data_IF_453270387049
#
_entry.id   IF_453270387049
#
_cell.length_a   1.000
_cell.length_b   1.000
_cell.length_c   1.000
_cell.angle_alpha   90.00
_cell.angle_beta   90.00
_cell.angle_gamma   90.00
#
_symmetry.space_group_name_H-M   'P 1'
#
loop_
_entity.id
_entity.type
_entity.pdbx_description
1 polymer ?
#
# COMPACT_ATOMS: atom_id res chain seq x y z
N UNK A 1 -34.95 67.98 10.04
CA UNK A 1 -34.08 67.40 9.65
C UNK A 1 -33.55 65.91 9.99
N UNK A 2 -34.08 64.92 10.42
CA UNK A 2 -34.14 63.68 11.01
C UNK A 2 -32.81 63.10 10.10
N UNK A 3 -31.63 62.69 10.68
CA UNK A 3 -30.48 62.14 10.03
C UNK A 3 -30.61 60.73 10.49
N UNK A 4 -30.90 59.59 9.37
CA UNK A 4 -30.60 58.41 9.11
C UNK A 4 -29.61 57.91 8.95
N UNK A 5 -28.98 57.04 10.55
CA UNK A 5 -27.99 56.24 10.50
C UNK A 5 -28.17 54.80 10.24
N UNK A 6 -27.72 54.60 9.02
CA UNK A 6 -27.25 53.16 8.30
C UNK A 6 -26.33 52.61 9.06
N UNK A 7 -26.79 51.13 9.88
CA UNK A 7 -25.69 50.44 10.47
C UNK A 7 -25.67 49.23 9.31
N UNK A 8 -24.33 49.44 9.01
CA UNK A 8 -24.36 48.16 7.85
C UNK A 8 -23.45 47.07 9.10
N UNK A 9 -24.64 45.82 9.02
CA UNK A 9 -24.05 44.64 9.86
C UNK A 9 -23.42 44.01 8.68
N UNK A 10 -22.24 43.76 9.24
CA UNK A 10 -20.86 43.20 7.99
C UNK A 10 -21.09 41.58 9.13
N UNK A 11 -21.68 40.52 8.27
CA UNK A 11 -21.65 39.09 8.83
C UNK A 11 -20.15 38.95 8.12
N UNK A 12 -19.11 38.52 8.94
CA UNK A 12 -18.21 37.77 8.92
C UNK A 12 -17.91 36.19 9.12
N UNK A 13 -18.79 35.73 8.14
CA UNK A 13 -18.78 34.30 7.72
C UNK A 13 -17.59 33.50 7.93
N UNK A 14 -17.31 33.02 9.39
CA UNK A 14 -16.03 32.22 9.79
C UNK A 14 -16.25 30.67 8.69
N UNK A 15 -15.88 30.52 7.67
CA UNK A 15 -15.52 29.20 6.91
C UNK A 15 -14.45 28.25 8.26
N UNK A 16 -15.61 27.44 8.75
CA UNK A 16 -14.67 26.53 9.68
C UNK A 16 -14.56 25.27 8.33
N UNK A 17 -12.97 25.06 7.78
CA UNK A 17 -12.79 24.15 7.95
C UNK A 17 -12.70 22.82 8.49
N UNK A 18 -13.13 22.24 8.22
CA UNK A 18 -13.62 20.85 8.88
C UNK A 18 -12.45 19.96 8.15
N UNK A 19 -11.08 19.76 8.83
CA UNK A 19 -10.35 19.33 8.48
C UNK A 19 -10.51 17.39 8.87
N UNK A 20 -11.17 16.95 8.09
CA UNK A 20 -11.48 15.34 8.20
C UNK A 20 -9.93 14.66 8.64
N UNK A 21 -10.01 14.26 10.35
CA UNK A 21 -9.23 13.26 10.83
C UNK A 21 -8.92 12.26 9.94
N UNK A 22 -7.75 11.85 9.43
CA UNK A 22 -7.26 10.50 8.73
C UNK A 22 -8.42 9.81 10.10
N UNK A 23 -8.99 8.14 9.50
CA UNK A 23 -8.84 7.31 10.35
C UNK A 23 -8.18 6.62 10.79
N UNK A 24 -8.28 6.08 12.41
CA UNK A 24 -7.39 5.42 12.77
C UNK A 24 -6.83 3.90 12.27
N UNK A 25 -5.74 3.58 12.17
CA UNK A 25 -5.37 2.36 11.49
C UNK A 25 -5.52 1.33 12.21
N UNK A 26 -6.03 0.57 12.04
CA UNK A 26 -6.18 -1.01 12.92
C UNK A 26 -4.95 -1.88 12.58
N UNK A 27 -4.42 -2.98 13.36
CA UNK A 27 -3.22 -4.09 12.66
C UNK A 27 -4.21 -5.13 12.46
N UNK A 28 -4.01 -5.02 10.92
CA UNK A 28 -4.58 -6.89 10.41
C UNK A 28 -3.67 -7.72 10.46
N UNK A 29 -2.37 -7.59 10.54
CA UNK A 29 -1.37 -8.80 10.98
C UNK A 29 -1.04 -8.54 12.06
N UNK A 30 -1.29 -9.72 13.33
CA UNK A 30 -1.38 -9.69 14.78
C UNK A 30 0.15 -10.11 14.66
N UNK A 31 1.30 -10.15 14.41
CA UNK A 31 2.91 -10.13 14.77
C UNK A 31 3.25 -11.83 14.77
N UNK A 32 2.16 -12.62 15.41
CA UNK A 32 2.73 -13.92 15.93
C UNK A 32 2.43 -15.01 14.38
N UNK A 33 1.43 -15.15 13.94
CA UNK A 33 0.70 -16.16 12.63
C UNK A 33 -0.32 -15.49 11.57
N UNK A 34 -0.42 -16.04 10.75
CA UNK A 34 -1.34 -15.62 9.83
C UNK A 34 -2.89 -15.50 9.68
N UNK A 35 -3.34 -15.89 10.86
CA UNK A 35 -4.64 -15.81 11.47
C UNK A 35 -5.43 -14.15 10.44
N UNK A 36 -6.35 -14.49 9.79
CA UNK A 36 -7.22 -13.53 9.33
C UNK A 36 -6.41 -12.91 7.72
N UNK A 37 -5.47 -13.86 7.46
CA UNK A 37 -5.15 -14.40 6.25
C UNK A 37 -5.34 -15.58 5.29
N UNK A 38 -6.03 -15.47 4.17
CA UNK A 38 -5.89 -16.67 3.36
C UNK A 38 -4.29 -17.60 3.55
N UNK A 39 -3.96 -18.74 3.93
CA UNK A 39 -3.12 -19.44 3.69
C UNK A 39 -2.53 -20.03 2.31
N UNK A 40 -1.70 -19.51 1.87
CA UNK A 40 -1.10 -20.04 0.46
C UNK A 40 -0.69 -21.62 0.52
N UNK A 41 -0.83 -21.84 -0.85
CA UNK A 41 -0.40 -23.36 -0.75
C UNK A 41 1.05 -23.92 -0.46
N UNK A 42 1.77 -23.15 -0.09
CA UNK A 42 3.07 -23.15 0.41
C UNK A 42 3.55 -22.11 1.90
N UNK A 43 3.59 -22.89 2.77
CA UNK A 43 3.56 -22.28 4.14
C UNK A 43 4.96 -21.54 4.25
N UNK A 44 5.81 -22.84 3.65
CA UNK A 44 7.34 -22.85 3.80
C UNK A 44 7.90 -21.03 3.70
N UNK A 45 7.44 -20.30 2.77
CA UNK A 45 8.05 -19.03 2.17
C UNK A 45 7.56 -17.74 3.60
N UNK A 46 6.52 -18.55 4.07
CA UNK A 46 5.86 -16.99 4.77
C UNK A 46 5.71 -17.64 6.59
N UNK A 47 6.91 -16.55 7.34
CA UNK A 47 6.90 -16.55 8.52
C UNK A 47 7.24 -16.10 9.60
N UNK A 48 5.43 -15.82 10.16
CA UNK A 48 5.12 -14.81 11.05
C UNK A 48 5.96 -15.28 12.34
N UNK A 49 6.94 -14.17 13.08
CA UNK A 49 7.15 -14.29 14.48
C UNK A 49 7.57 -12.79 14.82
N UNK A 50 7.35 -12.73 16.40
CA UNK A 50 8.02 -11.59 16.77
C UNK A 50 7.69 -10.14 16.16
N UNK A 51 6.47 -9.88 16.04
CA UNK A 51 5.97 -9.26 15.25
C UNK A 51 6.47 -8.66 13.71
N UNK A 52 7.31 -9.50 12.95
CA UNK A 52 7.51 -9.44 11.79
C UNK A 52 6.70 -10.60 11.11
N UNK A 53 6.82 -10.40 9.86
CA UNK A 53 6.49 -11.37 8.60
C UNK A 53 7.35 -11.61 7.55
N UNK A 54 8.59 -12.50 7.57
CA UNK A 54 9.37 -13.19 7.15
C UNK A 54 8.99 -13.86 5.81
N UNK A 55 9.09 -13.26 4.41
CA UNK A 55 8.76 -13.79 3.06
C UNK A 55 10.24 -13.88 2.76
N UNK A 56 10.62 -15.37 2.31
CA UNK A 56 11.71 -15.98 1.17
C UNK A 56 11.22 -16.98 0.41
N UNK A 57 12.11 -17.15 -1.00
CA UNK A 57 11.56 -18.09 -1.47
C UNK A 57 12.51 -19.05 -1.11
N UNK A 58 11.60 -20.51 -1.24
CA UNK A 58 12.16 -21.88 -1.07
C UNK A 58 13.15 -22.20 -2.56
N UNK A 59 13.47 -23.44 -2.45
CA UNK A 59 14.57 -23.76 -3.65
C UNK A 59 13.84 -23.50 -4.91
N UNK A 60 12.71 -24.10 -4.93
CA UNK A 60 12.01 -23.98 -6.56
C UNK A 60 11.29 -22.70 -6.70
N UNK A 61 11.78 -21.59 -6.02
CA UNK A 61 11.33 -20.23 -6.51
C UNK A 61 9.74 -20.08 -6.85
N UNK A 62 9.00 -20.72 -6.61
CA UNK A 62 7.86 -20.81 -6.84
C UNK A 62 6.71 -19.76 -5.95
N UNK A 63 6.68 -18.66 -6.86
CA UNK A 63 6.06 -17.48 -5.99
C UNK A 63 4.44 -17.58 -5.66
N UNK A 64 4.45 -16.74 -4.81
CA UNK A 64 2.64 -17.21 -4.20
C UNK A 64 2.13 -15.56 -3.55
N UNK A 65 0.99 -15.45 -3.54
CA UNK A 65 0.46 -14.63 -2.56
C UNK A 65 -0.50 -14.59 -1.65
N UNK A 66 0.12 -13.77 -0.61
CA UNK A 66 -0.77 -13.92 0.68
C UNK A 66 -1.92 -12.96 0.65
N UNK A 67 -3.49 -13.41 1.01
CA UNK A 67 -4.35 -12.31 0.81
C UNK A 67 -5.11 -12.70 2.25
N UNK A 68 -5.77 -11.34 2.39
CA UNK A 68 -6.61 -11.16 3.32
C UNK A 68 -7.78 -11.97 3.18
N UNK A 69 -8.38 -12.67 4.27
CA UNK A 69 -9.47 -12.76 4.15
C UNK A 69 -10.49 -12.15 3.99
N UNK A 70 -10.48 -10.87 4.46
CA UNK A 70 -11.79 -9.70 4.48
C UNK A 70 -11.38 -9.46 3.08
N UNK A 71 -12.26 -8.75 2.53
CA UNK A 71 -12.30 -7.57 1.33
C UNK A 71 -12.72 -6.18 1.65
N UNK A 72 -12.37 -5.44 1.25
CA UNK A 72 -12.03 -3.89 1.28
C UNK A 72 -12.84 -3.44 0.27
N UNK A 73 -13.15 -2.55 0.17
CA UNK A 73 -13.53 -1.26 -0.53
C UNK A 73 -12.65 0.40 -0.44
N UNK A 74 -13.13 1.51 -0.10
CA UNK A 74 -12.92 2.10 0.43
C UNK A 74 -11.94 2.22 1.26
N UNK A 75 -10.42 2.45 1.30
CA UNK A 75 -9.29 1.63 2.25
C UNK A 75 -8.51 2.74 2.40
N UNK A 76 -7.85 2.89 3.82
CA UNK A 76 -6.08 3.00 4.09
C UNK A 76 -5.27 1.73 4.36
N UNK A 77 -3.92 1.10 3.63
CA UNK A 77 -3.26 0.52 4.22
C UNK A 77 -2.30 0.88 4.61
N UNK A 78 -1.59 0.39 5.56
CA UNK A 78 0.54 0.97 5.96
C UNK A 78 0.65 -0.16 5.96
N UNK A 79 2.11 -0.77 5.86
CA UNK A 79 2.55 -1.47 5.75
C UNK A 79 4.32 -0.99 6.00
N UNK A 80 4.95 -1.32 6.87
CA UNK A 80 6.38 -1.22 7.04
C UNK A 80 6.76 -2.31 5.76
N UNK A 81 7.84 -2.53 5.08
CA UNK A 81 9.01 -3.64 4.71
C UNK A 81 10.27 -3.25 4.74
N UNK A 82 10.98 -4.39 4.54
CA UNK A 82 12.37 -4.19 4.92
C UNK A 82 13.05 -5.14 3.23
N UNK A 83 13.55 -4.86 2.45
CA UNK A 83 13.89 -5.37 1.50
C UNK A 83 14.99 -6.37 1.72
N UNK A 84 15.34 -7.74 1.34
CA UNK A 84 16.09 -8.67 1.96
C UNK A 84 17.15 -9.03 1.01
N UNK A 85 17.87 -10.56 0.99
CA UNK A 85 18.63 -10.92 0.00
C UNK A 85 17.87 -11.16 -1.28
N UNK A 86 18.93 -11.16 -2.55
CA UNK A 86 18.58 -11.27 -3.22
C UNK A 86 17.84 -10.67 -4.68
N UNK A 87 17.33 -10.43 -5.52
CA UNK A 87 16.58 -9.39 -6.27
C UNK A 87 14.63 -9.57 -5.92
N UNK A 88 14.84 -8.50 -4.68
CA UNK A 88 13.35 -8.21 -4.80
C UNK A 88 12.69 -7.74 -5.72
N UNK A 89 11.82 -8.77 -5.83
CA UNK A 89 10.69 -8.44 -6.80
C UNK A 89 9.16 -8.40 -5.83
N UNK A 90 8.38 -7.67 -5.15
CA UNK A 90 7.50 -8.42 -4.51
C UNK A 90 6.37 -6.89 -4.56
N UNK A 91 5.52 -7.21 -3.69
CA UNK A 91 4.01 -5.63 -3.93
C UNK A 91 3.39 -5.65 -3.19
N UNK A 92 2.27 -4.91 -2.91
CA UNK A 92 1.18 -4.99 -2.35
C UNK A 92 0.07 -4.63 -3.13
N UNK A 93 -0.88 -5.90 -3.32
CA UNK A 93 -2.44 -5.77 -4.25
C UNK A 93 -3.26 -5.00 -3.64
N UNK A 94 -3.69 -4.60 -4.44
CA UNK A 94 -5.06 -3.84 -4.10
C UNK A 94 -6.66 -4.41 -5.08
N UNK A 95 -7.35 -4.89 -4.14
CA UNK A 95 -8.56 -6.00 -4.60
C UNK A 95 -8.51 -7.03 -5.38
N UNK A 96 -7.23 -7.06 -6.29
CA UNK A 96 -7.25 -8.29 -7.16
C UNK A 96 -5.71 -8.37 -7.69
N UNK A 97 -5.48 -9.40 -8.19
CA UNK A 97 -3.81 -9.31 -8.99
C UNK A 97 -3.47 -8.50 -10.01
N UNK A 98 -4.53 -7.44 -10.56
CA UNK A 98 -4.11 -6.73 -11.64
C UNK A 98 -4.20 -5.43 -10.94
N UNK A 99 -3.73 -4.72 -10.01
CA UNK A 99 -3.68 -3.80 -9.61
C UNK A 99 -2.94 -3.89 -8.32
N UNK A 100 -1.44 -3.81 -8.52
CA UNK A 100 -0.60 -4.06 -7.55
C UNK A 100 0.52 -2.89 -7.37
N UNK A 101 0.93 -2.14 -6.19
CA UNK A 101 2.30 -1.44 -5.78
C UNK A 101 2.97 -2.14 -5.41
N UNK A 102 4.23 -1.98 -6.71
CA UNK A 102 5.11 -2.34 -6.59
C UNK A 102 6.48 -2.42 -5.20
N UNK A 103 7.04 -3.38 -4.88
CA UNK A 103 8.31 -3.31 -4.23
C UNK A 103 9.76 -3.99 -4.76
N UNK A 104 10.66 -3.13 -4.79
CA UNK A 104 11.59 -3.52 -5.36
C UNK A 104 11.82 -3.72 -7.19
N UNK A 105 12.56 -4.54 -7.84
CA UNK A 105 12.98 -4.52 -8.79
C UNK A 105 11.91 -5.11 -9.64
N UNK A 106 11.78 -4.58 -10.81
CA UNK A 106 10.31 -5.22 -12.27
C UNK A 106 11.06 -6.17 -12.53
N UNK A 107 10.69 -7.02 -12.60
CA UNK A 107 11.07 -8.60 -13.48
C UNK A 107 10.54 -8.20 -15.41
N UNK A 108 9.80 -7.03 -15.51
CA UNK A 108 9.69 -6.84 -16.73
C UNK A 108 10.63 -5.78 -17.30
N UNK A 109 11.45 -4.50 -16.34
CA UNK A 109 11.96 -3.32 -16.78
C UNK A 109 13.34 -3.47 -16.04
N UNK A 110 13.23 -4.72 -14.83
CA UNK A 110 14.63 -4.51 -14.76
C UNK A 110 15.91 -3.38 -13.54
N UNK A 111 14.21 -2.59 -13.36
CA UNK A 111 14.93 -1.78 -12.09
C UNK A 111 14.23 -1.17 -11.20
N UNK A 112 14.54 -1.03 -10.27
CA UNK A 112 13.33 -0.07 -9.14
C UNK A 112 12.71 0.15 -9.13
N UNK A 113 11.01 -0.05 -9.10
CA UNK A 113 10.23 0.37 -9.48
C UNK A 113 9.07 0.85 -8.29
N UNK A 114 9.73 0.54 -6.77
CA UNK A 114 8.65 0.83 -5.64
C UNK A 114 8.00 1.96 -5.57
N UNK A 115 7.08 1.55 -5.30
CA UNK A 115 5.60 2.28 -5.14
C UNK A 115 5.19 3.11 -6.32
N UNK A 116 5.53 2.17 -7.54
CA UNK A 116 4.67 2.52 -8.52
C UNK A 116 3.88 1.68 -8.91
N UNK A 117 2.78 1.77 -9.51
CA UNK A 117 1.82 1.34 -9.98
C UNK A 117 2.10 -0.04 -10.81
N UNK A 118 1.97 -1.56 -10.86
CA UNK A 118 1.92 -2.32 -11.77
C UNK A 118 0.62 -2.90 -12.03
N UNK A 119 0.16 -2.63 -13.64
CA UNK A 119 -1.35 -3.38 -13.91
C UNK A 119 -0.59 -4.54 -14.98
N UNK A 120 -0.92 -5.82 -15.20
CA UNK A 120 -0.60 -6.72 -15.83
C UNK A 120 -0.40 -6.40 -17.65
N UNK A 121 -1.65 -5.04 -17.95
CA UNK A 121 -1.76 -5.42 -19.41
C UNK A 121 -0.96 -3.31 -20.13
N UNK A 122 -0.68 -2.48 -18.58
CA UNK A 122 -0.58 -1.65 -18.54
C UNK A 122 1.28 -1.19 -18.51
N UNK A 123 1.61 -2.74 -17.83
CA UNK A 123 2.93 -2.33 -16.88
C UNK A 123 2.79 -1.37 -15.94
N UNK A 124 3.60 -0.40 -16.02
CA UNK A 124 3.80 0.90 -15.10
C UNK A 124 3.34 2.07 -15.80
N UNK A 125 2.03 2.07 -15.57
CA UNK A 125 1.43 3.69 -16.54
C UNK A 125 1.99 4.49 -16.06
N UNK A 126 2.51 5.29 -14.71
CA UNK A 126 3.25 6.13 -14.36
C UNK A 126 3.72 5.47 -13.30
N UNK A 127 5.10 6.06 -12.70
CA UNK A 127 6.50 5.73 -11.73
C UNK A 127 6.49 6.89 -11.18
N UNK A 128 6.92 6.27 -9.76
CA UNK A 128 6.69 6.58 -8.51
C UNK A 128 8.20 7.56 -8.55
N UNK A 129 8.48 8.87 -7.94
CA UNK A 129 9.14 9.15 -7.72
C UNK A 129 9.76 9.10 -6.32
N UNK A 130 10.87 8.16 -6.29
CA UNK A 130 11.38 7.59 -4.74
C UNK A 130 12.85 7.91 -4.69
N UNK A 131 13.42 8.58 -5.46
CA UNK A 131 14.91 9.25 -5.31
C UNK A 131 14.91 9.83 -3.84
N UNK A 132 15.42 9.58 -3.07
CA UNK A 132 16.56 10.15 -1.70
C UNK A 132 15.02 10.01 -0.99
N UNK A 133 14.03 9.08 -1.07
CA UNK A 133 12.73 8.70 -0.36
C UNK A 133 12.99 7.31 -0.01
N UNK A 134 13.50 6.46 -0.97
CA UNK A 134 13.60 5.32 -0.60
C UNK A 134 14.91 4.56 -0.01
N UNK A 135 15.02 4.06 0.81
CA UNK A 135 16.05 3.33 1.88
C UNK A 135 16.38 1.76 1.82
N UNK A 136 16.78 1.43 0.97
CA UNK A 136 17.05 0.11 0.07
C UNK A 136 17.33 -1.05 1.25
N UNK A 137 18.51 -0.34 2.57
CA UNK A 137 18.87 -1.39 3.00
C UNK A 137 18.01 -1.34 4.46
N UNK A 138 16.86 -0.67 4.92
CA UNK A 138 16.61 0.13 6.30
C UNK A 138 15.18 -0.21 5.85
N UNK A 139 14.34 0.04 7.05
CA UNK A 139 12.91 -0.65 6.66
C UNK A 139 12.26 1.09 6.13
N UNK A 140 10.97 0.86 5.55
CA UNK A 140 10.37 1.51 4.85
C UNK A 140 9.03 1.54 5.61
N UNK A 141 7.92 2.53 5.28
CA UNK A 141 7.07 2.90 5.29
C UNK A 141 5.86 2.69 3.82
N UNK A 142 5.20 2.32 3.57
CA UNK A 142 4.09 2.72 1.81
C UNK A 142 2.78 2.93 2.86
N UNK A 143 2.33 3.51 2.71
CA UNK A 143 1.14 3.74 3.00
C UNK A 143 0.39 4.24 1.15
N UNK A 144 -0.56 3.59 1.59
CA UNK A 144 -2.12 3.75 0.20
C UNK A 144 -3.35 4.01 0.85
N UNK A 145 -3.44 5.04 0.52
CA UNK A 145 -5.03 5.41 0.35
C UNK A 145 -5.95 5.11 -1.21
N UNK A 146 -6.69 4.10 -1.08
CA UNK A 146 -7.60 3.87 -2.18
C UNK A 146 -8.87 4.37 -1.81
N UNK A 147 -9.57 5.17 -2.73
CA UNK A 147 -10.57 5.40 -2.99
C UNK A 147 -11.59 5.42 -4.38
N UNK A 148 -12.58 4.78 -4.19
CA UNK A 148 -13.17 4.43 -5.28
C UNK A 148 -12.09 3.51 -6.72
N UNK A 149 -11.16 4.04 -7.92
CA UNK A 149 -10.96 3.64 -8.36
C UNK A 149 -9.18 4.08 -8.65
N UNK A 150 -9.22 5.59 -7.62
CA UNK A 150 -7.75 5.78 -7.54
C UNK A 150 -7.44 5.83 -6.28
N UNK A 151 -5.81 5.18 -6.34
CA UNK A 151 -5.25 4.68 -5.53
C UNK A 151 -3.97 6.03 -5.28
N UNK A 152 -3.35 6.92 -3.75
CA UNK A 152 -2.10 7.42 -3.93
C UNK A 152 -1.59 7.08 -2.57
N UNK A 153 -0.09 6.57 -3.32
CA UNK A 153 1.25 6.32 -2.40
C UNK A 153 2.00 7.07 -1.53
N UNK A 154 2.67 6.65 -0.50
CA UNK A 154 3.29 7.66 0.25
C UNK A 154 4.10 6.70 0.81
N UNK A 155 5.60 6.89 0.35
CA UNK A 155 7.03 6.40 0.88
C UNK A 155 7.85 7.26 2.10
N UNK A 156 7.49 6.81 2.61
CA UNK A 156 8.55 7.08 4.21
C UNK A 156 7.77 8.82 4.48
N UNK A 157 6.08 8.58 4.60
CA UNK A 157 5.57 10.18 4.81
C UNK A 157 5.56 10.75 3.72
N UNK A 158 6.33 11.13 2.22
CA UNK A 158 6.10 11.64 1.58
C UNK A 158 5.41 11.32 0.91
N UNK A 159 4.12 11.70 -0.29
CA UNK A 159 3.57 11.34 -1.53
C UNK A 159 4.10 11.01 -2.63
N UNK A 160 4.21 9.98 -3.58
CA UNK A 160 4.87 9.79 -4.26
C UNK A 160 4.42 9.60 -5.48
N UNK A 161 3.17 9.11 -5.74
CA UNK A 161 2.19 9.00 -6.45
C UNK A 161 0.91 8.73 -6.42
N UNK A 162 0.10 9.20 -7.59
CA UNK A 162 -1.60 9.20 -7.43
C UNK A 162 -1.89 8.56 -9.12
N UNK A 163 -2.29 7.46 -8.77
CA UNK A 163 -3.06 7.13 -10.18
C UNK A 163 -4.58 6.50 -9.92
N UNK A 164 -5.29 6.59 -10.70
CA UNK A 164 -6.51 6.23 -11.12
C UNK A 164 -6.90 5.13 -11.94
N UNK A 165 -7.12 3.81 -11.69
CA UNK A 165 -7.05 2.26 -12.41
C UNK A 165 -8.58 2.34 -13.06
N UNK A 166 -8.70 2.20 -13.90
CA UNK A 166 -9.89 1.51 -14.86
C UNK A 166 -10.49 0.39 -14.28
N UNK A 167 -9.95 -0.54 -14.08
CA UNK A 167 -10.07 -1.81 -14.22
C UNK A 167 -10.08 -2.77 -12.92
N UNK A 168 -9.83 -1.44 -11.87
CA UNK A 168 -9.59 -1.88 -10.51
C UNK A 168 -11.46 -1.85 -9.71
N UNK A 169 -11.78 -3.83 -9.50
CA UNK A 169 -12.56 -4.28 -9.06
C UNK A 169 -13.46 -2.95 -7.70
N UNK A 170 -14.35 -2.96 -7.15
CA UNK A 170 -15.40 -1.82 -6.60
C UNK A 170 -15.08 -2.37 -5.08
N UNK A 171 -14.40 -3.82 -4.65
CA UNK A 171 -14.12 -4.62 -3.17
C UNK A 171 -13.49 -5.69 -3.90
N UNK A 172 -12.20 -5.94 -2.81
CA UNK A 172 -11.65 -7.38 -2.97
C UNK A 172 -10.44 -6.96 -1.48
N UNK A 173 -10.06 -8.00 -1.76
CA UNK A 173 -8.87 -8.61 -0.42
C UNK A 173 -7.12 -7.32 -1.07
N UNK A 174 -6.49 -7.53 0.06
CA UNK A 174 -5.54 -7.06 0.23
C UNK A 174 -4.24 -8.09 -0.11
N UNK A 175 -3.13 -7.65 -0.95
CA UNK A 175 -2.30 -9.12 -0.89
C UNK A 175 -0.88 -8.69 -0.84
N UNK A 176 -0.27 -9.54 -0.49
CA UNK A 176 1.29 -9.32 -0.64
C UNK A 176 2.00 -10.79 -1.44
N UNK A 177 3.34 -10.08 -2.01
CA UNK A 177 3.34 -10.88 -2.78
C UNK A 177 4.64 -11.31 -2.75
N UNK A 178 4.85 -12.61 -2.87
CA UNK A 178 5.82 -13.25 -3.09
C UNK A 178 6.26 -14.02 -4.91
N UNK A 179 6.96 -13.07 -5.88
CA UNK A 179 7.31 -13.38 -7.00
C UNK A 179 7.78 -14.36 -7.32
N UNK A 180 7.75 -15.18 -8.57
CA UNK A 180 8.47 -16.51 -8.54
C UNK A 180 9.60 -16.29 -9.41
N UNK A 181 10.64 -16.66 -9.62
CA UNK A 181 11.45 -16.71 -10.21
C UNK A 181 12.40 -16.22 -9.92
N UNK A 182 13.02 -15.79 -9.10
CA UNK A 182 14.07 -15.01 -8.07
C UNK A 182 14.57 -15.54 -6.59
N UNK A 183 15.31 -15.44 -6.68
CA UNK A 183 15.92 -15.96 -5.06
C UNK A 183 15.52 -14.07 -4.60
N UNK A 184 14.42 -14.48 -3.44
CA UNK A 184 14.58 -13.20 -2.89
C UNK A 184 14.28 -13.31 -1.39
N UNK A 185 14.32 -12.56 -0.01
CA UNK A 185 13.55 -12.27 0.59
C UNK A 185 13.33 -11.01 1.54
N UNK A 186 11.78 -10.77 1.74
CA UNK A 186 11.28 -9.38 2.49
C UNK A 186 11.06 -9.71 3.80
N UNK A 187 10.97 -8.60 4.20
CA UNK A 187 9.83 -8.58 5.36
C UNK A 187 8.87 -7.54 5.76
N UNK A 188 8.06 -7.51 6.15
CA UNK A 188 6.91 -6.86 6.21
C UNK A 188 6.74 -6.92 8.12
N UNK A 189 6.50 -5.57 8.72
CA UNK A 189 5.28 -5.36 10.15
C UNK A 189 4.46 -4.45 10.23
N UNK A 190 4.05 -3.89 11.22
CA UNK A 190 2.62 -2.73 11.09
C UNK A 190 1.81 -2.71 10.31
N UNK A 191 1.43 -3.93 9.66
CA UNK A 191 0.78 -3.83 8.32
C UNK A 191 -0.75 -3.47 9.25
N UNK A 192 -1.36 -2.10 8.90
CA UNK A 192 -2.82 -1.56 9.67
C UNK A 192 -3.71 -1.59 8.14
N UNK A 193 -4.57 -0.99 8.68
CA UNK A 193 -5.79 -0.90 7.24
C UNK A 193 -6.97 -0.04 8.15
N UNK A 194 -7.23 0.94 7.79
CA UNK A 194 -8.81 1.42 8.04
C UNK A 194 -9.69 1.57 6.87
N UNK A 195 -10.53 1.04 6.73
CA UNK A 195 -11.98 1.86 5.95
C UNK A 195 -12.72 2.85 5.96
N UNK A 196 -13.03 3.05 4.73
CA UNK A 196 -13.07 4.76 4.72
C UNK A 196 -14.35 4.95 4.47
#
# INVERSE_FOLDING_TARGET
MKKIILVILVFLGASTILFSQEPKLKKIFNGKNLNGWKLPPDLTCWTASRGVLFVKNNAEKKGSNLWTEKNYQNCIISADFLMGDGTVDSGIFLRSENDQIQIGISGSLKRDLTASPYLPKLKYPVEANVKDILKPTEWNTMKIKLVDKTYTVWLNGKEVMTYTSKDIPASGPIGLQLHPGNEMSIKYRNIRLAEL
#
